data_IF_347436067383
#
_entry.id   IF_347436067383
#
_cell.length_a   1.000
_cell.length_b   1.000
_cell.length_c   1.000
_cell.angle_alpha   90.00
_cell.angle_beta   90.00
_cell.angle_gamma   90.00
#
_symmetry.space_group_name_H-M   'P 1'
#
loop_
_entity.id
_entity.type
_entity.pdbx_description
1 polymer ?
#
# COMPACT_ATOMS: atom_id res chain seq x y z
N UNK A 1 0.24 10.67 1.66
CA UNK A 1 -0.76 9.59 1.91
C UNK A 1 0.47 8.12 1.01
N UNK A 2 -0.59 7.15 1.32
CA UNK A 2 0.05 5.49 0.48
C UNK A 2 -0.32 5.23 -0.35
N UNK A 3 -1.65 5.78 -1.01
CA UNK A 3 -1.96 5.96 -2.40
C UNK A 3 -1.78 7.59 -3.53
N UNK A 4 -1.63 8.52 -2.43
CA UNK A 4 -1.59 9.93 -2.67
C UNK A 4 -2.80 10.51 -2.42
N UNK A 5 -2.17 11.91 -2.62
CA UNK A 5 -3.92 13.00 -2.12
C UNK A 5 -4.86 12.58 -2.84
N UNK A 6 -6.63 12.90 -2.55
CA UNK A 6 -7.32 12.87 -3.61
C UNK A 6 -7.46 14.51 -4.39
N UNK A 7 -7.83 14.21 -5.40
CA UNK A 7 -7.95 15.46 -6.38
C UNK A 7 -8.84 16.42 -5.88
N UNK A 8 -8.35 17.88 -5.47
CA UNK A 8 -8.75 19.04 -4.97
C UNK A 8 -7.80 18.91 -4.16
N UNK A 9 -6.95 18.46 -2.99
CA UNK A 9 -6.22 18.80 -2.28
C UNK A 9 -4.75 18.61 -2.19
N UNK A 10 -3.88 19.21 -1.58
CA UNK A 10 -2.54 19.51 -1.63
C UNK A 10 -1.94 18.28 -1.78
N UNK A 11 -0.62 17.83 -2.61
CA UNK A 11 -0.69 17.23 -3.19
C UNK A 11 -1.05 16.14 -3.55
N UNK A 12 -2.06 16.46 -4.61
CA UNK A 12 -2.31 15.76 -5.58
C UNK A 12 -1.35 15.86 -6.86
N UNK A 13 -1.19 14.86 -7.64
CA UNK A 13 -0.50 14.18 -8.37
C UNK A 13 0.93 13.96 -8.71
N UNK A 14 1.25 13.85 -6.91
CA UNK A 14 2.32 13.79 -6.48
C UNK A 14 2.87 12.22 -6.68
N UNK A 15 1.63 11.16 -6.46
CA UNK A 15 1.47 9.78 -6.29
C UNK A 15 1.74 9.59 -4.57
N UNK A 16 1.26 8.41 -4.56
CA UNK A 16 1.64 7.74 -3.17
C UNK A 16 2.84 7.61 -2.97
N UNK A 17 2.81 7.08 -1.71
CA UNK A 17 4.52 7.10 -1.38
C UNK A 17 4.77 4.96 -1.91
N UNK A 18 3.60 4.65 -1.20
CA UNK A 18 3.65 2.75 -1.58
C UNK A 18 3.36 2.68 -2.94
N UNK A 19 2.78 3.55 -3.59
CA UNK A 19 2.35 3.56 -4.77
C UNK A 19 3.52 3.93 -5.91
N UNK A 20 4.14 4.58 -6.02
CA UNK A 20 5.34 5.25 -6.52
C UNK A 20 6.49 3.97 -6.13
N UNK A 21 6.49 4.02 -5.16
CA UNK A 21 7.56 3.13 -5.16
C UNK A 21 7.53 1.42 -5.33
N UNK A 22 6.39 1.15 -5.16
CA UNK A 22 5.66 0.09 -6.35
C UNK A 22 6.28 -0.05 -7.78
N UNK A 23 5.40 1.20 -8.08
CA UNK A 23 5.40 1.56 -9.63
C UNK A 23 7.45 1.49 -9.98
N UNK A 24 7.83 1.90 -9.45
CA UNK A 24 9.14 2.29 -9.64
C UNK A 24 10.34 1.08 -9.50
N UNK A 25 9.97 0.52 -8.61
CA UNK A 25 10.66 -0.94 -8.04
C UNK A 25 9.48 -2.16 -8.30
N UNK A 26 8.76 -2.61 -9.29
CA UNK A 26 7.74 -4.11 -9.05
C UNK A 26 7.92 -5.23 -8.70
N UNK A 27 9.13 -5.44 -8.61
CA UNK A 27 10.03 -6.92 -7.70
C UNK A 27 11.01 -6.39 -6.54
N UNK A 28 9.80 -6.03 -5.18
CA UNK A 28 10.16 -5.74 -3.89
C UNK A 28 9.88 -6.61 -2.97
N UNK A 29 10.55 -6.25 -1.99
CA UNK A 29 9.70 -7.02 -0.52
C UNK A 29 9.01 -5.36 0.34
N UNK A 30 8.08 -5.59 0.64
CA UNK A 30 7.25 -4.69 1.29
C UNK A 30 7.50 -5.47 2.58
N UNK A 31 7.82 -4.43 3.81
CA UNK A 31 7.33 -5.08 5.46
C UNK A 31 6.29 -4.13 5.94
N UNK A 32 5.46 -4.72 6.90
CA UNK A 32 4.21 -4.04 7.19
C UNK A 32 4.63 -4.59 8.84
N UNK A 33 5.34 -3.57 9.73
CA UNK A 33 5.56 -4.06 10.97
C UNK A 33 4.46 -4.00 11.80
N UNK A 34 4.52 -4.55 12.88
CA UNK A 34 3.08 -4.94 14.09
C UNK A 34 1.82 -3.90 13.41
N UNK A 35 1.07 -5.01 12.54
CA UNK A 35 -0.07 -4.41 11.69
C UNK A 35 -0.67 -4.86 12.23
N UNK A 36 -1.09 -4.97 13.41
CA UNK A 36 -2.18 -4.78 14.42
C UNK A 36 -2.62 -3.40 15.05
N UNK A 37 -1.40 -2.86 15.11
CA UNK A 37 -1.38 -1.29 15.51
C UNK A 37 -1.87 -0.45 14.33
N UNK A 38 -1.97 -0.93 12.67
CA UNK A 38 -2.26 -0.23 11.99
C UNK A 38 -3.68 0.68 12.18
N UNK A 39 -3.80 1.51 11.55
CA UNK A 39 -5.24 2.13 11.56
C UNK A 39 -6.18 1.39 10.31
N UNK A 40 -7.26 1.19 10.43
CA UNK A 40 -8.22 0.27 9.99
C UNK A 40 -7.97 0.88 8.53
N UNK A 41 -8.33 2.25 7.64
CA UNK A 41 -7.83 2.33 6.69
C UNK A 41 -6.36 1.49 6.21
N UNK A 42 -5.71 1.50 6.83
CA UNK A 42 -4.20 1.28 6.02
C UNK A 42 -4.57 -0.75 5.67
N UNK A 43 -5.02 -1.40 6.72
CA UNK A 43 -5.68 -2.58 6.65
C UNK A 43 -6.86 -2.46 5.06
N UNK A 44 -7.85 -1.57 4.63
CA UNK A 44 -8.73 -1.32 4.00
C UNK A 44 -8.26 -1.27 2.79
N UNK A 45 -6.79 -0.37 2.33
CA UNK A 45 -5.14 -0.05 1.10
C UNK A 45 -5.02 -1.82 1.05
N UNK A 46 -4.40 -2.41 1.95
CA UNK A 46 -3.71 -3.60 1.51
C UNK A 46 -4.89 -4.65 1.07
N UNK A 47 -6.21 -4.70 1.41
CA UNK A 47 -7.33 -5.37 1.15
C UNK A 47 -7.55 -5.52 -0.23
N UNK A 48 -7.33 -4.34 -1.10
CA UNK A 48 -7.38 -4.77 -2.47
C UNK A 48 -6.25 -5.29 -3.56
N UNK A 49 -5.00 -5.34 -2.52
CA UNK A 49 -3.87 -5.84 -2.84
C UNK A 49 -3.91 -7.28 -3.04
N UNK A 50 -4.19 -7.57 -1.36
CA UNK A 50 -4.03 -8.93 -1.44
C UNK A 50 -5.31 -10.11 -2.33
N UNK A 51 -6.61 -9.30 -2.57
CA UNK A 51 -7.38 -10.12 -3.24
C UNK A 51 -7.11 -10.03 -4.42
N UNK A 52 -6.63 -8.87 -5.36
CA UNK A 52 -6.50 -8.60 -6.50
C UNK A 52 -4.75 -8.62 -7.18
N UNK A 53 -4.23 -8.48 -6.52
CA UNK A 53 -2.55 -7.87 -6.61
C UNK A 53 -2.83 -7.10 -7.07
N UNK A 54 -3.42 -5.69 -7.04
CA UNK A 54 -3.06 -4.34 -8.31
C UNK A 54 -3.84 -3.24 -6.93
N UNK A 55 -3.91 -2.48 -7.24
CA UNK A 55 -4.16 -0.96 -6.28
C UNK A 55 -3.84 0.00 -7.22
N UNK A 56 -5.67 0.78 -7.09
CA UNK A 56 -5.25 2.11 -7.71
C UNK A 56 -4.98 3.12 -7.06
N UNK A 57 -3.92 3.97 -7.69
CA UNK A 57 -3.64 5.34 -6.85
C UNK A 57 -4.66 6.57 -6.93
N UNK A 58 -4.47 7.56 -6.04
CA UNK A 58 -5.04 8.98 -6.25
C UNK A 58 -5.45 9.29 -8.01
N UNK A 59 -4.87 8.87 -8.31
CA UNK A 59 -4.82 9.30 -9.88
C UNK A 59 -5.82 8.84 -10.57
N UNK A 60 -6.08 7.19 -10.58
CA UNK A 60 -6.77 6.64 -10.91
C UNK A 60 -5.51 5.12 -12.27
N UNK A 61 -4.71 5.44 -11.22
CA UNK A 61 -3.61 4.51 -11.96
C UNK A 61 -3.34 3.66 -11.56
N UNK A 62 -3.01 2.43 -12.21
CA UNK A 62 -3.35 1.16 -11.45
C UNK A 62 -1.75 0.54 -11.18
N UNK A 63 -1.55 0.06 -10.33
CA UNK A 63 0.17 -0.42 -9.87
C UNK A 63 -0.28 -1.77 -9.54
N UNK A 64 0.24 -2.49 -10.10
CA UNK A 64 0.58 -4.02 -10.08
C UNK A 64 1.87 -4.62 -9.08
N UNK A 65 0.86 -5.49 -7.84
CA UNK A 65 1.73 -5.95 -6.57
C UNK A 65 1.99 -7.28 -7.10
N UNK A 66 1.97 -8.07 -7.91
CA UNK A 66 2.08 -9.53 -7.91
C UNK A 66 3.43 -10.02 -8.20
N UNK A 67 4.42 -9.29 -8.23
CA UNK A 67 5.95 -9.30 -7.92
C UNK A 67 6.30 -8.96 -6.63
N UNK A 68 5.95 -8.49 -5.89
CA UNK A 68 6.00 -7.98 -4.65
C UNK A 68 5.44 -8.74 -3.82
N UNK A 69 6.70 -9.58 -3.05
CA UNK A 69 6.63 -9.88 -1.42
C UNK A 69 6.02 -9.05 -0.78
N UNK A 70 5.47 -9.62 0.15
CA UNK A 70 4.53 -8.84 1.42
C UNK A 70 4.89 -9.52 2.77
N UNK A 71 5.64 -8.72 3.55
CA UNK A 71 5.73 -9.57 4.83
C UNK A 71 4.86 -8.72 5.87
N UNK A 72 4.13 -9.52 6.74
CA UNK A 72 3.61 -8.82 7.47
C UNK A 72 3.88 -9.31 9.23
N UNK A 73 4.59 -8.68 10.24
CA UNK A 73 4.66 -9.09 11.38
C UNK A 73 3.56 -8.39 12.46
N UNK A 74 3.76 -9.48 13.73
CA UNK A 74 2.27 -8.95 14.74
C UNK A 74 3.19 -9.78 15.89
N UNK A 75 2.94 -8.67 16.97
CA UNK A 75 3.21 -8.85 18.22
C UNK A 75 1.66 -9.48 19.32
N UNK A 76 0.70 -9.82 18.29
CA UNK A 76 -0.38 -10.60 18.81
C UNK A 76 -0.82 -11.89 19.78
N UNK A 77 -0.16 -12.81 18.96
CA UNK A 77 0.74 -13.87 19.94
C UNK A 77 1.90 -13.86 20.39
N UNK A 78 2.79 -12.71 21.21
CA UNK A 78 3.54 -12.96 21.75
C UNK A 78 3.83 -13.28 23.27
N UNK A 79 2.48 -13.63 23.68
CA UNK A 79 2.51 -14.43 24.64
C UNK A 79 2.53 -15.96 25.04
#
# INVERSE_FOLDING_TARGET
TLKGAPPGYVGYGKGGILTEAVRRKPYSVILLDEVEKAHPDVHEIFFQVFDKGMMDDSEGRRIDFKNTLILLTSNVGSE
#
